data_IF_286244897509
#
_entry.id   IF_286244897509
#
_cell.length_a   1.000
_cell.length_b   1.000
_cell.length_c   1.000
_cell.angle_alpha   90.00
_cell.angle_beta   90.00
_cell.angle_gamma   90.00
#
_symmetry.space_group_name_H-M   'P 1'
#
loop_
_entity.id
_entity.type
_entity.pdbx_description
1 polymer ?
#
# COMPACT_ATOMS: atom_id res chain seq x y z
N UNK A 1 -0.62 -16.74 -12.70
CA UNK A 1 -1.35 -17.87 -13.90
C UNK A 1 -1.37 -19.35 -12.86
N UNK A 2 -0.26 -19.59 -12.25
CA UNK A 2 -0.21 -21.29 -12.60
C UNK A 2 -1.16 -21.79 -11.55
N UNK A 3 -1.54 -20.84 -10.24
CA UNK A 3 -2.68 -21.17 -9.11
C UNK A 3 -4.19 -20.59 -9.44
N UNK A 4 -4.41 -20.11 -10.13
CA UNK A 4 -5.61 -19.13 -10.83
C UNK A 4 -7.37 -20.63 -10.49
N UNK A 5 -6.82 -21.77 -11.68
CA UNK A 5 -7.84 -22.62 -11.91
C UNK A 5 -8.32 -23.54 -10.41
N UNK A 6 -7.72 -23.10 -9.41
CA UNK A 6 -7.94 -24.10 -7.89
C UNK A 6 -8.90 -23.19 -7.05
N UNK A 7 -8.92 -22.02 -7.35
CA UNK A 7 -9.81 -21.04 -6.94
C UNK A 7 -11.50 -20.98 -7.25
N UNK A 8 -12.18 -20.87 -6.25
CA UNK A 8 -13.91 -21.22 -5.64
C UNK A 8 -14.72 -20.45 -5.10
N UNK A 9 -15.29 -19.61 -5.69
CA UNK A 9 -15.95 -18.81 -4.94
C UNK A 9 -17.65 -19.63 -4.07
N UNK A 10 -17.96 -19.39 -2.87
CA UNK A 10 -19.45 -19.43 -2.40
C UNK A 10 -20.56 -18.84 -3.09
N UNK A 11 -21.06 -19.27 -4.57
CA UNK A 11 -21.60 -18.24 -5.50
C UNK A 11 -23.04 -17.37 -4.50
N UNK A 12 -23.52 -18.75 -4.11
CA UNK A 12 -24.90 -18.62 -3.15
C UNK A 12 -24.59 -18.01 -1.81
N UNK A 13 -23.63 -18.26 -0.93
CA UNK A 13 -23.77 -16.91 0.23
C UNK A 13 -23.02 -15.93 -0.07
N UNK A 14 -22.04 -15.63 -1.10
CA UNK A 14 -21.72 -14.36 -1.82
C UNK A 14 -22.87 -13.29 -1.58
N UNK A 15 -23.78 -13.84 -2.66
CA UNK A 15 -24.76 -13.43 -3.26
C UNK A 15 -25.63 -12.61 -2.44
N UNK A 16 -26.06 -13.75 -1.66
CA UNK A 16 -26.73 -13.33 -0.12
C UNK A 16 -25.99 -12.35 0.59
N UNK A 17 -25.15 -12.12 0.77
CA UNK A 17 -24.27 -11.30 1.62
C UNK A 17 -24.19 -9.63 1.30
N UNK A 18 -24.15 -9.93 -0.28
CA UNK A 18 -23.76 -8.21 -1.00
C UNK A 18 -25.20 -7.98 -1.12
N UNK A 19 -26.43 -8.75 -1.14
CA UNK A 19 -27.72 -8.72 -1.13
C UNK A 19 -27.92 -7.60 -0.48
N UNK A 20 -27.96 -8.53 1.13
CA UNK A 20 -28.16 -7.94 2.52
C UNK A 20 -27.34 -6.89 2.42
N UNK A 21 -26.03 -6.56 2.33
CA UNK A 21 -25.07 -5.28 2.69
C UNK A 21 -25.65 -4.10 1.73
N UNK A 22 -26.21 -4.26 0.63
CA UNK A 22 -27.03 -3.86 -0.25
C UNK A 22 -27.77 -3.08 0.78
N UNK A 23 -29.19 -4.07 0.98
CA UNK A 23 -30.72 -2.83 2.05
C UNK A 23 -29.64 -2.19 2.77
N UNK A 24 -28.79 -2.67 3.71
CA UNK A 24 -27.98 -2.07 4.74
C UNK A 24 -27.63 -0.43 3.93
N UNK A 25 -27.01 -0.40 3.19
CA UNK A 25 -26.68 0.91 2.48
C UNK A 25 -27.64 1.95 1.74
N UNK A 26 -28.83 1.28 1.81
CA UNK A 26 -29.77 1.93 0.92
C UNK A 26 -30.19 2.89 2.16
N UNK A 27 -30.06 2.12 3.47
CA UNK A 27 -31.32 2.62 4.59
C UNK A 27 -30.04 3.54 5.32
N UNK A 28 -28.89 2.87 4.94
CA UNK A 28 -27.58 4.32 5.62
C UNK A 28 -26.40 4.41 4.07
N UNK A 29 -26.93 5.58 3.85
CA UNK A 29 -25.71 5.79 2.53
C UNK A 29 -24.59 6.25 3.56
N UNK A 30 -23.85 6.35 4.54
CA UNK A 30 -22.79 6.86 5.36
C UNK A 30 -21.95 5.22 5.19
N UNK A 31 -22.25 4.08 4.48
CA UNK A 31 -21.82 2.66 4.76
C UNK A 31 -21.29 2.72 3.55
N UNK A 32 -21.78 3.35 2.55
CA UNK A 32 -21.38 2.81 1.32
C UNK A 32 -19.84 3.52 1.30
N UNK A 33 -18.22 3.21 0.17
CA UNK A 33 -17.58 3.55 0.02
C UNK A 33 -17.39 5.15 -0.01
N UNK A 34 -16.61 6.10 0.37
CA UNK A 34 -16.49 7.39 0.05
C UNK A 34 -15.25 7.33 -1.42
N UNK A 35 -16.04 8.52 -2.11
CA UNK A 35 -15.38 8.64 -3.78
C UNK A 35 -14.22 10.07 -3.40
N UNK A 36 -13.37 10.17 -3.23
CA UNK A 36 -12.30 11.23 -2.26
C UNK A 36 -12.76 12.27 -3.88
N UNK A 37 -12.95 11.59 -5.02
CA UNK A 37 -12.80 12.56 -6.41
C UNK A 37 -14.04 13.38 -6.24
N UNK A 38 -15.02 12.64 -6.00
CA UNK A 38 -16.62 13.40 -6.20
C UNK A 38 -17.17 14.01 -5.09
N UNK A 39 -16.23 13.85 -3.78
CA UNK A 39 -16.85 13.91 -2.59
C UNK A 39 -18.10 13.91 -2.01
N UNK A 40 -18.53 12.56 -2.14
CA UNK A 40 -19.80 11.58 -1.87
C UNK A 40 -19.51 10.07 -1.72
N UNK A 41 -20.16 10.20 -1.11
CA UNK A 41 -20.48 8.44 -1.05
C UNK A 41 -21.15 7.37 -2.65
N UNK A 42 -20.03 6.44 -2.68
CA UNK A 42 -20.59 6.12 -3.94
C UNK A 42 -21.96 5.65 -3.76
N UNK A 43 -22.78 5.03 -4.89
CA UNK A 43 -24.13 4.14 -4.89
C UNK A 43 -23.58 3.09 -4.35
N UNK A 44 -25.03 2.77 -3.21
CA UNK A 44 -25.35 1.63 -3.26
C UNK A 44 -25.33 0.42 -4.61
N UNK A 45 -25.77 1.14 -5.26
CA UNK A 45 -26.23 -0.01 -6.33
C UNK A 45 -24.83 -0.43 -7.77
N UNK A 46 -24.01 0.87 -7.64
CA UNK A 46 -22.47 0.64 -8.03
C UNK A 46 -22.20 -0.17 -7.56
N UNK A 47 -21.83 -0.27 -6.19
CA UNK A 47 -21.04 -1.08 -5.22
C UNK A 47 -21.53 -2.80 -5.22
N UNK A 48 -22.80 -2.74 -5.30
CA UNK A 48 -23.83 -4.24 -5.44
C UNK A 48 -23.21 -5.36 -7.03
N UNK A 49 -23.59 -4.10 -8.20
CA UNK A 49 -23.38 -4.28 -9.14
C UNK A 49 -21.82 -4.83 -9.59
N UNK A 50 -21.03 -4.07 -8.68
CA UNK A 50 -19.52 -4.34 -8.93
C UNK A 50 -18.96 -5.92 -8.06
N UNK A 51 -19.29 -5.78 -6.69
CA UNK A 51 -19.38 -6.60 -6.12
C UNK A 51 -19.90 -8.25 -6.88
N UNK A 52 -21.54 -8.31 -7.47
CA UNK A 52 -22.11 -9.27 -8.13
C UNK A 52 -21.00 -9.95 -9.36
N UNK A 53 -21.07 -8.90 -9.89
CA UNK A 53 -20.22 -9.39 -11.79
C UNK A 53 -18.73 -9.63 -10.98
N UNK A 54 -18.26 -9.15 -10.00
CA UNK A 54 -16.99 -9.98 -9.92
C UNK A 54 -16.82 -11.41 -8.92
N UNK A 55 -18.38 -11.88 -8.41
CA UNK A 55 -18.91 -13.06 -8.17
C UNK A 55 -18.81 -14.04 -9.36
N UNK A 56 -19.67 -13.64 -10.38
CA UNK A 56 -20.05 -14.31 -11.48
C UNK A 56 -18.72 -14.37 -12.14
N UNK A 57 -17.69 -13.65 -12.13
CA UNK A 57 -16.48 -13.83 -13.42
C UNK A 57 -15.55 -14.95 -12.58
N UNK A 58 -15.70 -15.00 -11.16
CA UNK A 58 -14.91 -16.32 -10.36
C UNK A 58 -15.89 -17.68 -10.72
N UNK A 59 -17.17 -17.38 -10.63
CA UNK A 59 -18.05 -18.41 -10.77
C UNK A 59 -17.71 -19.27 -11.87
N UNK A 60 -17.75 -18.31 -12.65
CA UNK A 60 -17.67 -18.78 -14.28
C UNK A 60 -16.54 -19.12 -14.85
N UNK A 61 -15.28 -19.03 -13.85
CA UNK A 61 -14.03 -19.46 -14.52
C UNK A 61 -13.06 -18.26 -15.22
N UNK A 62 -13.75 -17.05 -15.11
CA UNK A 62 -13.29 -16.52 -16.12
C UNK A 62 -12.27 -15.00 -15.39
N UNK A 63 -10.91 -15.47 -15.56
CA UNK A 63 -9.72 -15.32 -15.16
C UNK A 63 -9.41 -13.78 -16.02
N UNK A 64 -8.46 -12.79 -14.65
CA UNK A 64 -8.42 -11.54 -15.64
C UNK A 64 -7.09 -11.59 -14.41
N UNK A 65 -6.00 -11.28 -15.57
CA UNK A 65 -4.72 -10.94 -15.04
C UNK A 65 -4.09 -10.07 -16.45
N UNK A 66 -3.48 -9.19 -15.54
CA UNK A 66 -2.76 -7.83 -16.02
C UNK A 66 -2.37 -7.24 -14.93
N UNK A 67 -0.70 -6.99 -15.79
CA UNK A 67 0.20 -5.94 -14.75
C UNK A 67 0.44 -4.55 -15.31
N UNK A 68 0.26 -3.61 -14.63
CA UNK A 68 0.13 -1.94 -15.33
C UNK A 68 1.41 -1.37 -15.33
N UNK A 69 2.02 -0.71 -16.46
CA UNK A 69 2.96 0.10 -16.80
C UNK A 69 3.58 1.04 -16.23
N UNK A 70 2.24 1.43 -15.13
CA UNK A 70 2.83 2.69 -14.89
C UNK A 70 3.62 2.95 -13.48
N UNK A 71 3.19 1.59 -12.43
CA UNK A 71 3.47 1.36 -10.83
C UNK A 71 3.62 -0.80 -11.04
N UNK A 72 3.97 -1.40 -12.41
CA UNK A 72 3.53 -2.74 -12.34
C UNK A 72 2.65 -3.59 -10.94
N UNK A 73 1.86 -2.80 -10.55
CA UNK A 73 0.93 -3.67 -10.03
C UNK A 73 0.19 -4.90 -10.71
N UNK A 74 -0.30 -5.99 -10.04
CA UNK A 74 -1.03 -7.11 -11.07
C UNK A 74 -2.10 -6.89 -10.53
N UNK A 75 -2.84 -6.93 -11.54
CA UNK A 75 -4.61 -6.70 -11.21
C UNK A 75 -5.09 -8.38 -11.75
N UNK A 76 -5.83 -9.33 -11.18
CA UNK A 76 -6.43 -10.24 -11.27
C UNK A 76 -8.17 -10.00 -10.58
N UNK A 77 -8.80 -11.33 -10.94
CA UNK A 77 -10.02 -11.19 -9.81
C UNK A 77 -9.87 -10.62 -8.10
N UNK A 78 -9.02 -11.42 -7.39
CA UNK A 78 -8.81 -11.28 -6.30
C UNK A 78 -8.70 -9.59 -6.30
N UNK A 79 -7.64 -8.58 -6.69
CA UNK A 79 -7.50 -7.31 -6.47
C UNK A 79 -8.93 -6.45 -6.96
N UNK A 80 -9.46 -6.95 -7.50
CA UNK A 80 -10.76 -5.97 -8.19
C UNK A 80 -12.08 -6.44 -6.90
N UNK A 81 -11.83 -7.69 -6.91
CA UNK A 81 -12.92 -7.68 -5.84
C UNK A 81 -13.28 -7.17 -4.55
N UNK A 82 -14.43 -6.57 -3.57
CA UNK A 82 -14.81 -6.17 -2.43
C UNK A 82 -14.15 -7.21 -1.63
N UNK A 83 -13.20 -6.63 -0.42
CA UNK A 83 -12.75 -7.20 0.84
C UNK A 83 -13.50 -8.33 1.12
N UNK A 84 -14.54 -8.12 1.38
CA UNK A 84 -15.56 -8.70 2.26
C UNK A 84 -15.59 -10.07 1.72
N UNK A 85 -15.88 -9.85 0.49
CA UNK A 85 -16.50 -10.84 -0.69
C UNK A 85 -15.27 -11.79 -0.96
N UNK A 86 -14.34 -11.52 -0.64
CA UNK A 86 -13.19 -12.45 -1.06
C UNK A 86 -13.12 -13.54 0.26
N UNK A 87 -13.95 -13.51 1.57
CA UNK A 87 -13.99 -14.59 2.60
C UNK A 87 -15.05 -15.54 2.19
N UNK A 88 -15.62 -15.57 1.05
CA UNK A 88 -15.91 -17.27 0.71
C UNK A 88 -15.41 -17.35 -0.37
N UNK A 89 -14.21 -16.97 -0.35
CA UNK A 89 -13.41 -17.63 -1.59
C UNK A 89 -12.33 -18.69 -1.26
N UNK A 90 -12.29 -19.94 -1.87
CA UNK A 90 -11.78 -21.37 -1.30
C UNK A 90 -10.49 -21.59 -2.38
N UNK A 91 -9.64 -22.45 -2.09
CA UNK A 91 -8.66 -22.57 -3.01
C UNK A 91 -8.46 -24.36 -3.17
N UNK A 92 -9.30 -25.35 -3.88
CA UNK A 92 -9.41 -26.63 -3.85
C UNK A 92 -9.97 -27.19 -2.56
N UNK A 93 -11.30 -26.03 -2.47
CA UNK A 93 -11.92 -26.40 -0.99
C UNK A 93 -10.97 -25.98 0.22
N UNK A 94 -9.67 -25.80 -0.10
CA UNK A 94 -8.70 -25.51 1.08
C UNK A 94 -9.68 -23.81 1.76
N UNK A 95 -9.47 -23.42 2.80
CA UNK A 95 -9.33 -22.09 3.46
C UNK A 95 -8.14 -21.38 3.15
N UNK A 96 -8.66 -19.56 2.86
CA UNK A 96 -7.12 -19.34 2.14
C UNK A 96 -6.75 -18.25 3.34
N UNK A 97 -5.73 -18.03 3.57
CA UNK A 97 -5.32 -16.83 4.62
C UNK A 97 -3.96 -15.91 4.20
N UNK A 98 -4.44 -15.14 4.44
CA UNK A 98 -3.59 -13.59 3.71
C UNK A 98 -2.21 -13.21 4.95
N UNK A 99 -0.99 -12.93 3.95
CA UNK A 99 -0.29 -12.30 5.16
C UNK A 99 0.32 -10.50 4.54
N UNK A 100 -0.26 -9.76 5.33
CA UNK A 100 -0.38 -8.33 5.12
C UNK A 100 1.05 -7.51 5.70
N UNK A 101 1.15 -6.72 4.63
CA UNK A 101 2.36 -5.73 5.47
C UNK A 101 1.66 -4.54 5.93
N UNK A 102 1.90 -4.73 7.78
CA UNK A 102 1.21 -3.53 8.42
C UNK A 102 1.47 -2.28 7.93
N UNK A 103 1.24 -1.00 7.91
CA UNK A 103 1.53 0.09 8.42
C UNK A 103 2.73 0.02 6.50
N UNK A 104 2.16 -0.86 5.39
CA UNK A 104 3.01 -0.86 4.46
C UNK A 104 3.77 0.05 3.62
N UNK A 105 2.87 1.47 3.16
CA UNK A 105 3.02 2.44 2.33
C UNK A 105 4.29 3.86 3.50
N UNK A 106 3.99 3.64 4.66
CA UNK A 106 5.05 4.53 5.75
C UNK A 106 6.27 3.28 5.80
N UNK A 107 6.14 1.91 6.00
CA UNK A 107 7.44 0.88 5.97
C UNK A 107 8.14 1.29 5.03
N UNK A 108 7.35 1.05 3.48
CA UNK A 108 8.40 0.82 2.35
C UNK A 108 9.12 2.77 1.74
N UNK A 109 8.29 3.53 2.62
CA UNK A 109 8.73 4.93 2.70
C UNK A 109 10.36 5.01 3.54
N UNK A 110 10.28 4.11 4.52
CA UNK A 110 11.59 3.83 5.17
C UNK A 110 12.89 3.87 4.42
N UNK A 111 12.87 2.98 3.19
CA UNK A 111 14.12 2.85 2.59
C UNK A 111 14.48 4.12 1.53
N UNK A 112 13.57 5.05 1.28
CA UNK A 112 14.34 6.54 1.42
C UNK A 112 14.99 7.16 1.72
N UNK A 113 15.31 7.01 3.47
CA UNK A 113 16.45 7.03 4.20
C UNK A 113 17.18 6.82 4.24
N UNK A 114 17.96 5.52 3.69
CA UNK A 114 19.31 4.79 3.22
C UNK A 114 20.00 5.43 2.58
N UNK A 115 21.61 5.64 2.58
CA UNK A 115 22.35 6.39 1.73
C UNK A 115 22.32 5.52 0.61
N UNK A 116 22.50 3.73 0.85
CA UNK A 116 22.28 2.94 -0.08
C UNK A 116 21.62 2.65 -1.57
N UNK A 117 20.03 3.90 -0.96
CA UNK A 117 19.08 3.61 -1.76
C UNK A 117 19.67 4.56 -3.33
N UNK A 118 20.63 5.47 -3.06
CA UNK A 118 21.06 6.89 -3.35
C UNK A 118 22.10 6.55 -4.85
N UNK A 119 23.07 5.28 -3.87
CA UNK A 119 24.26 5.03 -4.54
C UNK A 119 24.09 4.28 -6.05
N UNK A 120 24.65 4.79 -6.95
CA UNK A 120 25.07 4.38 -8.24
C UNK A 120 25.54 3.07 -8.79
N UNK A 121 26.23 2.73 -7.78
CA UNK A 121 27.08 1.37 -7.71
C UNK A 121 26.31 0.02 -8.17
N UNK A 122 27.08 -0.72 -9.09
CA UNK A 122 26.37 -1.82 -9.98
C UNK A 122 27.08 -2.57 -8.33
N UNK A 123 26.51 -2.86 -7.54
CA UNK A 123 27.22 -3.86 -6.48
C UNK A 123 26.46 -5.51 -7.24
N UNK A 124 27.53 -6.52 -7.17
CA UNK A 124 26.73 -7.55 -7.03
C UNK A 124 25.97 -8.07 -6.39
N UNK A 125 24.28 -8.39 -6.75
CA UNK A 125 22.98 -8.64 -5.51
C UNK A 125 22.33 -7.36 -5.81
N UNK A 126 21.62 -7.44 -6.05
CA UNK A 126 20.10 -6.76 -6.73
C UNK A 126 19.86 -5.76 -5.58
N UNK A 127 20.50 -5.17 -5.34
CA UNK A 127 19.97 -3.86 -4.12
C UNK A 127 18.99 -2.80 -5.40
N UNK A 128 17.69 -2.72 -4.45
CA UNK A 128 16.76 -1.81 -4.75
C UNK A 128 17.54 -0.42 -4.37
N UNK A 129 17.96 0.44 -5.26
CA UNK A 129 18.46 1.67 -5.72
C UNK A 129 17.39 2.28 -6.64
N UNK A 130 17.30 3.76 -6.12
CA UNK A 130 16.34 4.51 -6.88
C UNK A 130 16.01 4.97 -8.50
N UNK A 131 17.59 4.53 -9.36
CA UNK A 131 17.82 4.40 -10.53
C UNK A 131 17.34 2.67 -10.95
N UNK A 132 16.56 1.97 -10.24
CA UNK A 132 16.03 0.63 -10.47
C UNK A 132 14.55 0.91 -11.18
N UNK A 133 14.28 2.16 -10.61
CA UNK A 133 12.66 2.75 -10.42
C UNK A 133 12.35 4.23 -11.49
N UNK A 134 13.66 4.43 -12.05
CA UNK A 134 13.31 5.50 -12.92
C UNK A 134 13.43 5.75 -14.51
N UNK A 135 12.94 4.09 -14.54
CA UNK A 135 13.04 3.96 -16.38
C UNK A 135 11.17 4.13 -16.86
N UNK A 136 10.77 5.15 -16.14
CA UNK A 136 9.43 5.87 -16.64
C UNK A 136 8.84 6.97 -15.60
N UNK A 137 10.07 7.79 -15.47
CA UNK A 137 10.05 8.97 -14.73
C UNK A 137 11.21 9.93 -15.49
N UNK A 138 10.95 11.09 -16.28
CA UNK A 138 12.09 11.96 -16.96
C UNK A 138 12.37 13.03 -15.37
N UNK A 139 13.82 12.57 -15.03
CA UNK A 139 14.28 13.90 -13.98
C UNK A 139 14.38 14.68 -15.23
N UNK A 140 13.66 15.84 -15.41
CA UNK A 140 14.29 16.92 -16.25
C UNK A 140 14.63 18.14 -14.54
N UNK A 141 15.74 18.83 -14.42
CA UNK A 141 15.26 19.64 -13.57
C UNK A 141 16.79 20.22 -13.57
N UNK A 142 16.89 21.85 -13.99
CA UNK A 142 17.56 22.70 -15.02
C UNK A 142 18.34 23.12 -13.06
N UNK A 143 19.44 23.09 -13.43
CA UNK A 143 20.17 23.62 -12.51
C UNK A 143 20.33 24.98 -12.58
N UNK A 144 19.63 25.81 -11.57
CA UNK A 144 19.75 27.21 -10.80
C UNK A 144 20.69 27.28 -9.76
N UNK A 145 22.01 27.30 -10.19
CA UNK A 145 23.36 27.37 -9.21
C UNK A 145 23.70 28.63 -9.96
N UNK A 146 23.12 29.83 -9.72
CA UNK A 146 24.41 31.12 -9.78
C UNK A 146 25.49 30.69 -8.65
N UNK A 147 26.49 30.27 -8.58
CA UNK A 147 27.50 30.17 -7.77
C UNK A 147 29.26 30.00 -8.58
N UNK A 148 29.37 31.57 -8.66
CA UNK A 148 31.00 31.64 -9.14
C UNK A 148 32.15 30.58 -8.41
N UNK A 149 32.18 29.66 -9.08
CA UNK A 149 33.67 29.13 -7.91
C UNK A 149 34.38 27.80 -9.04
N UNK A 150 35.23 27.94 -10.01
CA UNK A 150 36.00 27.58 -10.60
C UNK A 150 35.63 26.19 -11.31
N UNK A 151 35.54 25.99 -12.81
CA UNK A 151 35.81 24.79 -13.68
C UNK A 151 37.01 24.32 -13.34
N UNK A 152 36.55 22.69 -13.34
CA UNK A 152 37.05 21.41 -13.72
C UNK A 152 36.47 20.54 -14.84
N UNK A 153 36.57 20.87 -15.97
CA UNK A 153 35.79 20.45 -17.00
C UNK A 153 36.59 19.07 -17.08
N UNK A 154 35.29 18.37 -16.43
CA UNK A 154 34.99 16.68 -16.72
C UNK A 154 33.71 16.58 -18.28
N UNK A 155 34.38 16.49 -19.44
CA UNK A 155 33.09 15.91 -20.66
C UNK A 155 33.51 14.31 -20.76
N UNK A 156 32.47 13.94 -21.12
CA UNK A 156 32.11 12.59 -22.05
C UNK A 156 32.29 11.51 -21.41
N UNK A 157 31.23 10.84 -21.43
CA UNK A 157 30.26 9.16 -20.83
C UNK A 157 29.45 8.97 -20.50
N UNK A 158 28.14 8.41 -21.19
CA UNK A 158 27.43 7.98 -21.13
C UNK A 158 25.98 8.64 -20.29
N UNK A 159 24.93 8.63 -21.15
CA UNK A 159 23.82 9.05 -20.85
C UNK A 159 23.06 7.85 -19.77
N UNK A 160 23.53 8.18 -18.32
CA UNK A 160 22.29 7.78 -17.07
C UNK A 160 22.28 8.84 -16.39
N UNK A 161 21.31 9.36 -15.75
CA UNK A 161 20.42 10.20 -14.81
C UNK A 161 20.90 10.64 -14.01
N UNK A 162 22.20 11.12 -13.59
CA UNK A 162 22.39 11.15 -11.92
C UNK A 162 21.20 11.41 -11.05
N UNK A 163 21.23 11.19 -10.18
CA UNK A 163 19.78 11.79 -9.15
C UNK A 163 20.85 13.28 -8.60
N UNK A 164 19.70 14.31 -8.38
CA UNK A 164 20.44 15.44 -8.33
C UNK A 164 20.78 15.66 -7.34
N UNK A 165 22.18 16.47 -7.19
CA UNK A 165 23.19 17.02 -5.82
C UNK A 165 21.84 17.35 -4.79
N UNK A 166 20.81 17.78 -4.99
CA UNK A 166 19.84 18.47 -3.94
C UNK A 166 19.41 16.87 -3.37
N UNK A 167 19.28 15.57 -3.72
CA UNK A 167 18.86 14.33 -3.36
C UNK A 167 19.91 13.42 -2.83
N UNK A 168 21.59 14.06 -2.77
CA UNK A 168 22.64 13.69 -2.08
C UNK A 168 22.38 14.00 -0.53
N UNK A 169 21.41 15.16 0.10
CA UNK A 169 21.31 15.62 1.26
C UNK A 169 20.37 14.74 1.99
N UNK A 170 19.59 13.31 2.08
CA UNK A 170 19.12 12.71 2.90
C UNK A 170 20.39 11.56 3.65
N UNK A 171 21.85 11.84 3.02
CA UNK A 171 22.33 11.49 3.62
C UNK A 171 22.71 12.17 5.35
N UNK A 172 22.22 13.48 5.40
CA UNK A 172 22.02 13.95 6.85
C UNK A 172 20.81 14.02 7.62
N UNK A 173 19.86 13.32 7.28
CA UNK A 173 18.64 12.84 7.81
C UNK A 173 18.22 11.69 8.48
N UNK A 174 18.83 10.83 8.74
CA UNK A 174 18.55 9.21 8.95
C UNK A 174 19.33 9.49 10.95
N UNK A 175 20.38 10.74 11.17
CA UNK A 175 20.28 11.04 12.41
C UNK A 175 19.44 11.86 13.08
N UNK A 176 18.56 12.42 12.59
CA UNK A 176 17.57 13.02 12.99
C UNK A 176 16.80 12.56 13.96
N UNK A 177 16.54 13.65 15.05
CA UNK A 177 15.60 12.38 16.39
C UNK A 177 14.22 12.04 15.78
N UNK A 178 13.65 12.81 14.65
CA UNK A 178 12.43 12.30 14.12
C UNK A 178 12.50 11.59 13.58
N UNK A 179 13.34 11.45 12.66
CA UNK A 179 13.64 10.08 11.85
C UNK A 179 13.81 9.09 12.27
N UNK A 180 14.44 8.91 13.70
CA UNK A 180 14.58 7.50 14.47
C UNK A 180 13.51 7.67 14.54
N UNK A 181 12.76 8.35 15.22
CA UNK A 181 11.46 7.92 15.94
C UNK A 181 10.19 7.37 15.11
N UNK A 182 10.27 7.93 13.76
CA UNK A 182 9.11 7.56 12.40
C UNK A 182 9.83 6.22 12.56
N UNK A 183 10.63 5.73 12.27
CA UNK A 183 11.18 4.39 11.75
C UNK A 183 10.91 3.62 12.87
N UNK A 184 11.45 3.79 14.05
CA UNK A 184 10.68 2.90 15.67
C UNK A 184 9.52 2.98 15.19
N UNK A 185 8.26 3.92 15.48
CA UNK A 185 7.01 3.46 15.27
C UNK A 185 6.75 2.84 14.33
N UNK A 186 7.31 3.20 13.00
CA UNK A 186 7.12 2.29 11.95
C UNK A 186 7.45 0.58 11.70
N UNK A 187 8.47 0.67 12.58
CA UNK A 187 8.96 -0.92 12.71
C UNK A 187 7.84 -1.65 13.82
N UNK A 188 7.44 -0.73 14.81
CA UNK A 188 6.68 -1.63 16.02
C UNK A 188 4.95 -1.59 15.07
N UNK A 189 4.59 -0.78 14.42
CA UNK A 189 3.24 -0.60 13.93
C UNK A 189 2.32 0.09 14.72
N UNK A 190 3.04 0.85 15.66
CA UNK A 190 2.83 1.94 16.62
C UNK A 190 2.15 3.24 15.86
N UNK A 191 2.98 3.43 14.51
CA UNK A 191 2.71 5.09 13.66
C UNK A 191 1.27 5.37 13.94
N UNK A 192 0.17 4.52 13.58
CA UNK A 192 -1.14 5.57 13.41
C UNK A 192 -1.35 5.58 15.23
N UNK A 193 -1.43 4.97 16.00
CA UNK A 193 -2.11 4.71 17.71
C UNK A 193 -1.03 6.41 17.70
N UNK A 194 0.13 6.56 17.33
CA UNK A 194 1.00 7.41 17.90
C UNK A 194 -0.03 9.06 17.05
N UNK A 195 0.13 8.89 15.72
CA UNK A 195 -0.98 10.18 15.14
C UNK A 195 -2.13 10.15 16.03
N UNK A 196 -2.72 9.17 15.85
CA UNK A 196 -4.12 9.03 16.98
C UNK A 196 -4.45 10.22 17.94
N UNK A 197 -3.28 9.98 18.92
CA UNK A 197 -3.27 10.79 20.00
C UNK A 197 -2.73 12.15 20.02
N UNK A 198 -2.05 12.60 19.32
CA UNK A 198 -1.53 13.68 18.86
C UNK A 198 -2.19 14.39 17.94
N UNK A 199 -3.37 13.58 17.14
CA UNK A 199 -4.71 14.52 16.67
C UNK A 199 -5.26 14.57 18.07
N UNK A 200 -6.05 14.05 18.68
CA UNK A 200 -6.65 14.30 19.48
C UNK A 200 -6.66 15.24 20.42
N UNK A 201 -5.34 15.35 20.56
CA UNK A 201 -4.54 16.52 21.50
C UNK A 201 -4.52 17.90 20.61
N UNK A 202 -4.08 18.07 19.25
CA UNK A 202 -4.31 19.53 18.34
C UNK A 202 -5.42 19.48 17.82
N UNK A 203 -6.62 18.76 17.47
CA UNK A 203 -7.81 19.07 16.79
C UNK A 203 -9.43 18.99 18.04
N UNK A 204 -9.02 18.13 18.97
CA UNK A 204 -9.99 18.07 20.19
C UNK A 204 -10.89 17.13 19.62
N UNK A 205 -10.59 16.57 18.40
CA UNK A 205 -11.63 15.09 17.74
C UNK A 205 -11.00 13.83 18.31
N UNK A 206 -11.73 13.17 19.06
CA UNK A 206 -11.39 12.01 18.94
C UNK A 206 -11.46 11.18 17.55
N UNK A 207 -10.38 11.11 17.00
CA UNK A 207 -10.08 10.22 15.32
C UNK A 207 -10.38 9.11 16.11
N UNK A 208 -11.04 8.28 16.75
CA UNK A 208 -10.73 6.46 17.26
C UNK A 208 -11.00 5.49 15.96
N UNK A 209 -11.50 6.17 14.42
CA UNK A 209 -11.40 5.79 13.04
C UNK A 209 -9.81 5.76 12.94
N UNK A 210 -9.24 4.19 12.98
CA UNK A 210 -8.13 3.90 12.14
C UNK A 210 -7.99 3.81 11.01
N UNK A 211 -9.17 4.21 10.27
CA UNK A 211 -8.95 4.98 8.48
C UNK A 211 -9.18 6.20 8.19
N UNK A 212 -9.61 7.07 9.25
CA UNK A 212 -9.20 8.84 9.61
C UNK A 212 -7.74 8.44 9.30
N UNK A 213 -6.87 8.16 10.68
CA UNK A 213 -6.09 8.38 10.76
C UNK A 213 -4.65 7.93 9.27
N UNK A 214 -5.28 6.72 8.58
CA UNK A 214 -4.68 6.29 7.52
C UNK A 214 -5.34 6.93 6.44
N UNK A 215 -6.18 7.72 5.94
CA UNK A 215 -6.04 8.64 5.52
C UNK A 215 -5.59 9.81 5.55
N UNK A 216 -5.22 10.69 6.87
CA UNK A 216 -4.25 11.72 7.22
C UNK A 216 -2.45 11.20 6.67
N UNK A 217 -2.06 9.92 7.12
CA UNK A 217 -0.65 9.64 6.48
C UNK A 217 -0.66 9.58 4.89
N UNK A 218 -1.86 8.88 4.34
CA UNK A 218 -1.76 8.76 2.89
C UNK A 218 -2.34 10.36 2.21
N UNK A 219 -2.86 11.26 3.48
CA UNK A 219 -2.54 12.74 2.84
C UNK A 219 -1.21 13.25 2.54
N UNK A 220 -0.25 13.26 3.83
CA UNK A 220 0.76 13.51 3.26
C UNK A 220 2.12 12.75 2.48
N UNK A 221 1.49 11.94 2.29
CA UNK A 221 2.22 10.94 1.39
C UNK A 221 2.03 10.76 -0.35
N UNK A 222 0.42 11.49 -0.23
CA UNK A 222 0.06 11.37 -1.84
C UNK A 222 -0.75 12.14 -2.30
N UNK A 223 -0.75 13.59 -1.45
CA UNK A 223 -1.13 14.84 -1.59
C UNK A 223 -0.37 15.76 -2.15
N UNK A 224 -0.55 16.61 -3.83
CA UNK A 224 0.53 17.73 -3.82
C UNK A 224 0.87 18.67 -2.70
N UNK A 225 2.17 19.42 -2.75
CA UNK A 225 2.45 19.98 -1.60
C UNK A 225 1.52 21.33 -1.27
N UNK A 226 1.31 21.46 -2.30
CA UNK A 226 0.17 23.29 -2.26
C UNK A 226 -0.71 22.62 -1.63
N UNK A 227 -1.06 21.15 -1.49
CA UNK A 227 -2.52 21.11 -0.52
C UNK A 227 -2.26 21.62 1.04
N UNK A 228 -0.84 21.20 1.57
CA UNK A 228 -1.07 22.21 2.63
C UNK A 228 -1.39 22.99 3.26
N UNK A 229 -2.03 24.20 2.21
CA UNK A 229 -2.36 25.49 2.50
C UNK A 229 -4.35 25.59 2.96
N UNK A 230 -4.67 24.37 2.54
CA UNK A 230 -6.22 24.10 2.65
C UNK A 230 -6.81 23.99 3.71
N UNK A 231 -7.76 24.40 4.37
CA UNK A 231 -8.35 23.79 5.60
C UNK A 231 -8.32 22.17 6.12
N UNK A 232 -8.84 21.30 5.22
CA UNK A 232 -8.47 20.04 5.48
C UNK A 232 -6.69 19.57 5.29
N UNK A 233 -6.04 20.02 5.59
CA UNK A 233 -4.73 19.46 5.50
C UNK A 233 -4.20 20.29 7.33
N UNK A 234 -5.15 19.82 7.67
CA UNK A 234 -4.59 19.67 9.02
C UNK A 234 -3.80 19.04 10.05
N UNK A 235 -4.33 17.48 9.57
CA UNK A 235 -3.42 16.51 9.39
C UNK A 235 -2.36 16.36 8.99
N UNK A 236 -2.02 17.13 7.60
CA UNK A 236 -0.97 17.34 6.95
C UNK A 236 0.50 17.84 7.68
N UNK A 237 -0.58 19.06 7.93
CA UNK A 237 -0.13 20.21 9.01
C UNK A 237 0.99 19.31 10.54
N UNK A 238 0.14 19.00 11.21
CA UNK A 238 0.74 18.14 12.61
C UNK A 238 1.52 16.98 12.01
N UNK A 239 1.20 16.30 11.05
CA UNK A 239 2.19 15.62 10.52
C UNK A 239 3.83 16.09 10.03
N UNK A 240 3.91 17.09 9.56
CA UNK A 240 5.11 18.22 9.28
C UNK A 240 5.52 18.50 10.78
N UNK A 241 4.80 18.96 11.96
CA UNK A 241 4.80 19.21 12.76
C UNK A 241 5.73 18.05 13.55
N UNK A 242 5.28 16.64 13.65
CA UNK A 242 5.80 15.53 14.46
C UNK A 242 7.05 15.20 13.63
N UNK A 243 7.06 15.30 12.32
CA UNK A 243 8.11 14.74 11.88
C UNK A 243 8.88 15.55 10.60
N UNK A 244 9.30 16.83 10.85
CA UNK A 244 9.91 17.77 9.92
C UNK A 244 10.69 17.06 8.73
N UNK A 245 11.41 16.05 9.61
CA UNK A 245 12.50 15.94 8.30
C UNK A 245 11.80 15.09 7.38
N UNK A 246 11.35 13.92 8.05
CA UNK A 246 10.38 13.00 7.37
C UNK A 246 9.33 13.84 5.85
N UNK A 247 8.69 14.89 6.41
CA UNK A 247 8.00 15.51 5.55
C UNK A 247 8.69 16.12 4.58
N UNK A 248 9.81 16.97 5.01
CA UNK A 248 10.75 17.52 3.75
C UNK A 248 11.40 16.83 2.66
N UNK A 249 11.56 15.46 3.34
CA UNK A 249 12.02 14.06 2.63
C UNK A 249 11.17 14.04 1.38
N UNK A 250 9.81 13.73 2.17
CA UNK A 250 8.75 13.17 0.97
C UNK A 250 8.32 14.23 0.07
N UNK A 251 8.06 15.87 0.95
CA UNK A 251 7.71 16.97 -0.45
C UNK A 251 8.69 17.08 -1.30
N UNK A 252 9.94 16.81 -0.64
CA UNK A 252 11.33 16.70 -1.89
C UNK A 252 10.69 15.74 -2.90
N UNK A 253 10.47 14.56 -3.00
CA UNK A 253 10.22 13.73 -4.06
C UNK A 253 9.10 14.18 -4.56
N UNK A 254 8.25 15.09 -4.07
CA UNK A 254 7.10 15.21 -4.93
C UNK A 254 7.39 16.12 -5.59
N UNK A 255 8.07 17.49 -5.44
CA UNK A 255 8.15 18.99 -5.63
C UNK A 255 8.46 19.46 -7.15
N UNK A 256 8.43 18.30 -8.09
CA UNK A 256 8.39 18.44 -9.75
C UNK A 256 6.53 18.21 -9.99
N UNK A 257 6.69 16.92 -9.75
CA UNK A 257 5.65 16.30 -9.36
C UNK A 257 5.14 15.18 -8.54
N UNK A 258 3.96 15.68 -8.14
CA UNK A 258 2.89 14.92 -7.01
C UNK A 258 3.12 13.73 -6.90
N UNK A 259 2.72 13.19 -7.83
CA UNK A 259 2.11 11.37 -8.43
C UNK A 259 3.70 10.93 -8.40
N UNK A 260 5.09 11.18 -8.53
CA UNK A 260 6.37 10.54 -8.43
C UNK A 260 6.21 9.83 -6.61
N UNK A 261 6.48 10.57 -5.63
CA UNK A 261 6.35 9.55 -4.38
C UNK A 261 5.53 8.21 -4.46
N UNK A 262 4.47 8.69 -4.07
CA UNK A 262 3.34 7.17 -4.31
C UNK A 262 3.91 6.22 -5.39
N UNK A 263 4.01 7.11 -6.96
CA UNK A 263 4.26 5.81 -7.90
C UNK A 263 5.46 4.86 -7.23
N UNK A 264 6.45 5.77 -7.02
CA UNK A 264 7.95 5.61 -6.79
C UNK A 264 7.66 4.06 -5.12
N UNK A 265 6.75 4.14 -4.10
CA UNK A 265 6.06 3.60 -3.47
C UNK A 265 5.74 2.00 -3.96
N UNK A 266 4.87 2.31 -4.39
CA UNK A 266 3.89 1.40 -5.51
C UNK A 266 5.13 0.59 -6.56
N UNK A 267 5.69 0.92 -6.89
CA UNK A 267 6.85 0.16 -8.02
C UNK A 267 7.42 -0.66 -6.66
N UNK A 268 8.00 -0.10 -5.62
CA UNK A 268 8.88 -0.71 -4.81
C UNK A 268 8.36 -1.51 -4.09
N UNK A 269 6.72 -1.92 -4.42
CA UNK A 269 6.20 -2.93 -3.30
C UNK A 269 5.35 -3.78 -4.45
N UNK A 270 5.35 -3.51 -5.98
CA UNK A 270 5.18 -4.45 -6.69
C UNK A 270 6.73 -4.95 -6.65
N UNK A 271 7.71 -4.72 -7.12
CA UNK A 271 9.24 -5.58 -7.36
C UNK A 271 9.49 -6.45 -6.18
N UNK A 272 9.02 -6.31 -4.94
CA UNK A 272 8.92 -6.78 -3.47
C UNK A 272 8.40 -8.00 -3.50
N UNK A 273 7.00 -7.96 -3.82
CA UNK A 273 6.06 -8.94 -3.70
C UNK A 273 5.86 -9.57 -4.85
N UNK A 274 6.00 -9.57 -6.12
CA UNK A 274 6.00 -10.10 -7.13
C UNK A 274 7.25 -10.59 -7.86
N UNK A 275 8.62 -9.97 -8.04
CA UNK A 275 9.43 -9.86 -8.60
C UNK A 275 10.76 -10.42 -7.44
N UNK A 276 10.90 -10.79 -6.01
CA UNK A 276 11.48 -11.18 -5.16
C UNK A 276 10.81 -12.00 -4.05
N UNK A 277 9.62 -12.14 -3.42
CA UNK A 277 9.49 -12.55 -2.69
C UNK A 277 8.14 -13.69 -3.24
N UNK A 278 7.26 -13.31 -4.29
CA UNK A 278 6.52 -14.11 -4.54
C UNK A 278 7.78 -15.53 -5.60
N UNK A 279 8.63 -15.03 -6.07
CA UNK A 279 9.75 -16.32 -6.85
C UNK A 279 10.35 -16.99 -6.50
N UNK A 280 10.82 -16.45 -4.87
CA UNK A 280 11.57 -17.20 -3.92
C UNK A 280 10.76 -17.89 -3.68
N UNK A 281 9.46 -18.10 -3.21
CA UNK A 281 8.19 -18.88 -2.90
C UNK A 281 8.06 -20.02 -3.75
N UNK A 282 7.24 -19.41 -5.09
CA UNK A 282 7.47 -20.50 -6.12
C UNK A 282 8.89 -21.28 -6.72
N UNK A 283 9.91 -20.98 -6.32
CA UNK A 283 11.05 -21.80 -6.65
C UNK A 283 11.37 -22.67 -5.36
N UNK A 284 11.23 -22.57 -4.33
CA UNK A 284 11.55 -22.98 -2.72
C UNK A 284 10.26 -24.25 -2.58
N UNK A 285 8.85 -23.39 -2.60
CA UNK A 285 7.49 -24.79 -2.55
C UNK A 285 6.96 -24.45 -3.80
N UNK A 286 7.09 -25.08 -4.94
CA UNK A 286 6.59 -24.78 -6.42
C UNK A 286 5.58 -25.72 -6.28
N UNK A 287 4.39 -26.08 -4.92
CA UNK A 287 3.23 -26.39 -5.04
C UNK A 287 2.48 -25.45 -3.95
N UNK A 288 3.00 -24.69 -2.95
CA UNK A 288 1.89 -23.91 -2.88
C UNK A 288 1.41 -22.82 -3.76
N UNK A 289 -0.25 -22.51 -3.12
CA UNK A 289 -0.38 -22.10 -4.56
C UNK A 289 -0.73 -19.84 -3.38
N UNK A 290 -0.10 -19.45 -4.34
CA UNK A 290 -0.03 -17.86 -4.20
C UNK A 290 -0.82 -16.84 -4.65
N UNK A 291 -0.74 -15.78 -4.29
CA UNK A 291 -2.05 -14.79 -4.97
C UNK A 291 -1.63 -13.45 -4.50
N UNK A 292 -1.40 -12.53 -5.29
CA UNK A 292 -0.93 -11.27 -4.42
C UNK A 292 -2.07 -10.12 -4.30
N UNK A 293 -2.33 -9.39 -3.57
CA UNK A 293 -3.39 -8.44 -3.41
C UNK A 293 -2.21 -7.27 -2.81
N UNK A 294 -1.32 -6.43 -3.97
CA UNK A 294 -0.57 -5.42 -3.41
C UNK A 294 0.60 -6.07 -2.81
N UNK A 295 0.59 -5.40 -1.45
CA UNK A 295 1.22 -5.79 -0.14
C UNK A 295 1.08 -7.29 0.48
N UNK A 296 0.17 -7.67 0.36
CA UNK A 296 -0.86 -9.03 0.73
C UNK A 296 -0.25 -10.16 -0.15
N UNK A 297 -0.31 -11.77 0.40
CA UNK A 297 0.26 -12.67 -0.31
C UNK A 297 -0.75 -13.90 0.53
N UNK A 298 -1.69 -14.31 -0.31
CA UNK A 298 -2.60 -14.65 0.00
C UNK A 298 -2.83 -16.34 -0.09
N UNK A 299 -2.12 -17.46 0.81
CA UNK A 299 -1.55 -18.93 0.48
C UNK A 299 -2.97 -19.59 1.46
N UNK A 300 -2.56 -21.04 1.09
CA UNK A 300 -3.04 -21.87 2.48
C UNK A 300 -2.81 -22.04 3.74
N UNK A 301 -3.20 -22.62 4.89
CA UNK A 301 -3.08 -22.79 6.25
C UNK A 301 -1.57 -23.12 5.53
N UNK A 302 -1.31 -24.49 5.58
CA UNK A 302 -0.66 -25.27 5.58
C UNK A 302 1.24 -24.60 5.00
N UNK A 303 0.46 -23.27 4.26
CA UNK A 303 1.90 -22.72 3.64
C UNK A 303 1.79 -21.29 4.53
N UNK A 304 0.72 -21.25 5.58
CA UNK A 304 1.04 -19.69 5.72
C UNK A 304 2.86 -19.21 6.65
N UNK A 305 2.68 -20.18 7.53
CA UNK A 305 4.18 -19.70 8.31
C UNK A 305 5.21 -19.35 7.41
N UNK A 306 5.39 -20.30 6.56
CA UNK A 306 6.65 -20.49 5.86
C UNK A 306 6.51 -19.10 4.58
N UNK A 307 5.41 -18.88 3.96
CA UNK A 307 5.20 -17.49 3.06
C UNK A 307 5.27 -15.81 4.30
N UNK A 308 5.12 -16.25 5.32
CA UNK A 308 5.28 -15.42 6.57
C UNK A 308 6.93 -15.33 6.76
N UNK A 309 7.36 -16.15 6.56
CA UNK A 309 8.58 -16.00 7.31
C UNK A 309 9.79 -15.54 6.03
N UNK A 310 9.33 -16.00 4.63
CA UNK A 310 9.73 -15.46 3.68
C UNK A 310 9.25 -13.61 3.34
N UNK A 311 8.10 -13.33 3.54
CA UNK A 311 8.15 -12.43 3.51
C UNK A 311 8.81 -11.59 4.84
N UNK A 312 9.16 -11.96 6.00
CA UNK A 312 9.43 -11.42 6.75
C UNK A 312 11.14 -11.25 6.24
N UNK A 313 11.77 -12.19 5.82
CA UNK A 313 13.20 -12.27 5.47
C UNK A 313 13.56 -11.09 4.30
N UNK A 314 12.98 -11.18 3.52
CA UNK A 314 12.84 -10.81 1.99
C UNK A 314 12.54 -8.95 2.36
N UNK A 315 11.89 -8.57 2.99
CA UNK A 315 11.56 -7.18 3.13
C UNK A 315 12.43 -7.01 4.12
N UNK A 316 12.90 -7.67 5.27
CA UNK A 316 14.05 -7.22 6.21
C UNK A 316 15.21 -6.87 5.31
N UNK A 317 15.58 -7.89 4.67
CA UNK A 317 17.03 -7.87 3.74
C UNK A 317 16.76 -6.37 2.82
N UNK A 318 15.93 -6.57 2.09
CA UNK A 318 15.97 -5.23 1.52
C UNK A 318 15.53 -4.10 2.14
N UNK A 319 14.65 -4.02 2.55
CA UNK A 319 14.29 -2.87 3.38
C UNK A 319 15.32 -1.90 4.45
N UNK A 320 15.78 -2.82 5.06
CA UNK A 320 16.81 -3.24 6.42
C UNK A 320 15.73 -2.56 7.59
N UNK A 321 14.81 -3.07 8.06
CA UNK A 321 14.29 -2.96 9.25
C UNK A 321 12.96 -4.42 8.78
N UNK A 322 12.98 -5.27 10.27
CA UNK A 322 11.83 -5.99 9.87
C UNK A 322 10.80 -5.46 9.86
N UNK A 323 9.88 -5.81 8.97
CA UNK A 323 8.35 -5.75 8.65
C UNK A 323 7.29 -5.97 9.98
N UNK A 324 6.48 -5.25 10.63
CA UNK A 324 5.11 -5.68 11.03
C UNK A 324 4.33 -6.92 10.15
N UNK A 325 3.98 -7.71 10.24
CA UNK A 325 3.20 -8.73 9.42
C UNK A 325 1.99 -9.26 10.20
N UNK A 326 0.87 -8.52 9.38
CA UNK A 326 -0.09 -9.17 9.81
C UNK A 326 -1.26 -10.51 9.30
N UNK A 327 -1.73 -10.99 10.12
CA UNK A 327 -2.41 -12.49 8.90
C UNK A 327 -3.56 -12.08 9.70
N UNK A 328 -4.54 -12.65 8.25
CA UNK A 328 -6.06 -12.11 7.67
C UNK A 328 -6.73 -13.26 7.19
N UNK A 329 -7.26 -14.29 8.28
CA UNK A 329 -8.33 -15.02 7.57
C UNK A 329 -9.40 -15.01 6.54
N UNK A 330 -9.34 -16.14 5.81
CA UNK A 330 -10.71 -15.45 5.10
C UNK A 330 -12.03 -16.27 5.72
N UNK A 331 -12.64 -15.76 6.33
CA UNK A 331 -13.72 -16.47 6.86
C UNK A 331 -14.85 -15.85 6.74
N UNK A 332 -16.00 -16.74 5.81
CA UNK A 332 -17.05 -15.87 4.98
C UNK A 332 -18.15 -15.65 6.67
N UNK A 333 -17.79 -17.39 7.22
CA UNK A 333 -19.02 -16.70 8.54
C UNK A 333 -18.74 -15.92 9.31
N UNK A 334 -17.56 -15.87 9.70
CA UNK A 334 -17.38 -14.31 10.31
C UNK A 334 -17.81 -13.23 10.08
N UNK A 335 -17.76 -12.71 8.61
CA UNK A 335 -18.10 -11.70 8.16
C UNK A 335 -20.23 -11.88 8.07
N UNK A 336 -20.46 -12.96 7.75
CA UNK A 336 -21.93 -12.46 7.85
C UNK A 336 -22.41 -12.44 9.21
N UNK A 337 -21.64 -13.06 9.90
CA UNK A 337 -22.17 -12.74 11.36
C UNK A 337 -21.90 -11.02 11.59
N UNK A 338 -20.94 -11.13 11.59
CA UNK A 338 -20.84 -9.16 11.69
C UNK A 338 -21.93 -8.14 10.94
N UNK A 339 -22.16 -8.90 9.43
CA UNK A 339 -23.02 -7.89 8.14
C UNK A 339 -24.56 -8.50 9.28
N UNK A 340 -24.96 -9.10 10.24
CA UNK A 340 -26.33 -9.70 10.85
C UNK A 340 -26.54 -8.69 11.96
N UNK A 341 -25.13 -8.65 12.66
CA UNK A 341 -25.46 -7.68 14.32
C UNK A 341 -25.13 -6.43 13.59
N UNK A 342 -24.91 -5.97 12.50
CA UNK A 342 -25.32 -4.56 12.69
C UNK A 342 -26.39 -4.27 11.45
N UNK A 343 -27.27 -5.27 11.20
CA UNK A 343 -28.94 -5.63 10.73
C UNK A 343 -29.34 -5.17 11.94
N UNK A 344 -29.57 -6.01 12.59
CA UNK A 344 -29.70 -5.63 14.04
C UNK A 344 -30.02 -4.56 14.65
N UNK A 345 -28.72 -3.80 14.72
CA UNK A 345 -28.42 -3.05 15.17
C UNK A 345 -29.37 -1.37 14.73
N UNK A 346 -29.50 -2.13 13.47
CA UNK A 346 -30.30 -0.59 12.88
C UNK A 346 -31.61 -1.18 12.56
N UNK A 347 -32.37 -2.19 13.21
CA UNK A 347 -33.80 -2.09 13.05
C UNK A 347 -34.23 -3.23 12.03
N UNK A 348 -33.42 -3.90 11.34
CA UNK A 348 -33.33 -4.81 9.70
C UNK A 348 -34.35 -5.92 10.04
N UNK A 349 -34.34 -6.29 11.41
CA UNK A 349 -35.08 -7.75 11.72
C UNK A 349 -36.05 -7.63 11.81
N UNK A 350 -37.20 -8.10 10.76
CA UNK A 350 -38.64 -8.26 10.88
C UNK A 350 -38.92 -8.99 9.95
#
# INVERSE_FOLDING_TARGET
>A
KKWIDGLKIDSVVALEYIKQLYGLRIRNPKMCDWDLQRRRFKEPIEQYNSAYINIQYLNEGRHHFFVDDRVGRLHTNLTNMQSDVRNFITWKGQPLVSVDISNSQPFLSTLLFKPSFYSTGKGVGEKMTLFSFSGGFSFSFSSSSSYSGSSSSFSSGSSGSRPPLMLQKPLYHTEKEDVKLFIDLVKKGQLYDYLSLAFKRELGVELTDRKNIKAAVFQVLFTDNRFIGQLEAAPKRIFRNLFPNVYDLFAAFKKQDSTFLPCLLQKIEARLILDIITKRISKEKPKAPIFTIHDSITTTMDNLDYVKQVMHEELEQHIGIAPNLKVEYWDGEQVMEKLNARRIEIGLVG
#
